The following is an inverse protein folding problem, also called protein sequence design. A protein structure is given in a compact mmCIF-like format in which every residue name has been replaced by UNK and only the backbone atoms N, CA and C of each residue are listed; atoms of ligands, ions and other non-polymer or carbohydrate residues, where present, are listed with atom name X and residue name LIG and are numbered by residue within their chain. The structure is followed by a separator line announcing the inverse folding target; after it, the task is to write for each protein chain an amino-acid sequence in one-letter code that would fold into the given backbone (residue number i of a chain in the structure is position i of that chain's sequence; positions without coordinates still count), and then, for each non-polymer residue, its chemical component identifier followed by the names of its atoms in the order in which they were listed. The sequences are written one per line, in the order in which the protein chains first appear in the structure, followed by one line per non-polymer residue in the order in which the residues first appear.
data_IF_072775387651
#
_entry.id   IF_072775387651
#
_cell.length_a   1.000
_cell.length_b   1.000
_cell.length_c   1.000
_cell.angle_alpha   90.00
_cell.angle_beta   90.00
_cell.angle_gamma   90.00
#
_symmetry.space_group_name_H-M   'P 1'
#
loop_
_entity.id
_entity.type
_entity.pdbx_description
1 polymer ?
#
# COMPACT_ATOMS: atom_id res chain seq x y z
N UNK A 1 -5.03 24.82 -37.86
CA UNK A 1 -4.78 25.97 -38.25
C UNK A 1 -3.39 26.62 -37.02
N UNK A 2 -2.22 27.53 -37.53
CA UNK A 2 -1.33 27.54 -36.72
C UNK A 2 -1.12 28.53 -36.01
N UNK A 3 -1.96 29.02 -34.76
CA UNK A 3 -1.39 30.15 -33.95
C UNK A 3 -1.59 30.12 -32.15
N UNK A 4 -0.60 30.90 -31.89
CA UNK A 4 1.03 31.06 -32.04
C UNK A 4 0.72 31.82 -30.33
N UNK A 5 1.64 30.94 -29.47
CA UNK A 5 2.60 31.46 -28.37
C UNK A 5 2.30 33.24 -27.56
N UNK A 6 1.72 33.69 -26.44
CA UNK A 6 2.31 34.58 -25.85
C UNK A 6 2.87 34.42 -24.54
N UNK A 7 4.30 34.41 -25.06
CA UNK A 7 5.07 34.32 -23.22
C UNK A 7 4.66 35.90 -22.59
N UNK A 8 5.00 35.95 -21.15
CA UNK A 8 5.02 37.08 -20.28
C UNK A 8 5.72 36.66 -19.64
N UNK A 9 7.70 37.07 -19.55
CA UNK A 9 8.37 37.60 -18.52
C UNK A 9 7.84 38.63 -17.66
N UNK A 10 8.09 38.34 -16.29
CA UNK A 10 8.35 39.05 -15.38
C UNK A 10 9.33 38.77 -14.68
N UNK A 11 10.64 39.60 -14.97
CA UNK A 11 11.68 39.76 -13.82
C UNK A 11 11.65 40.62 -13.08
N UNK A 12 12.61 40.75 -11.80
CA UNK A 12 12.87 41.55 -10.98
C UNK A 12 12.30 41.47 -9.62
N UNK A 13 12.52 41.31 -8.87
CA UNK A 13 13.74 42.18 -7.96
C UNK A 13 14.29 41.48 -7.02
N UNK A 14 15.75 41.86 -6.37
CA UNK A 14 16.42 40.96 -5.80
C UNK A 14 16.42 42.00 -4.51
N UNK A 15 16.28 41.64 -3.26
CA UNK A 15 16.63 42.08 -1.82
C UNK A 15 17.36 41.37 -0.76
N UNK A 16 18.24 42.03 -0.04
CA UNK A 16 19.80 40.96 0.20
C UNK A 16 19.85 41.79 1.80
N UNK A 17 19.31 41.76 2.97
CA UNK A 17 19.53 42.00 4.44
C UNK A 17 20.11 41.07 5.37
N UNK A 18 21.14 40.68 5.48
CA UNK A 18 22.35 41.82 6.15
C UNK A 18 22.18 40.87 7.68
N UNK A 19 23.56 40.52 8.54
CA UNK A 19 24.43 40.23 9.69
C UNK A 19 23.34 40.76 10.99
N UNK A 20 23.34 39.70 12.05
CA UNK A 20 24.30 40.10 13.27
C UNK A 20 22.98 40.99 14.47
N UNK A 21 22.61 40.45 15.51
CA UNK A 21 22.18 40.88 16.43
C UNK A 21 22.37 40.20 17.60
N UNK A 22 23.51 39.89 18.21
CA UNK A 22 23.72 39.35 19.97
C UNK A 22 24.02 40.66 20.34
N UNK A 23 23.43 40.63 22.54
CA UNK A 23 24.07 41.41 22.90
C UNK A 23 23.23 40.43 24.54
N UNK A 24 23.66 39.85 25.09
CA UNK A 24 25.00 40.55 26.46
C UNK A 24 24.01 41.09 27.37
N UNK A 25 23.96 40.79 28.97
CA UNK A 25 25.27 39.95 29.38
C UNK A 25 23.91 38.79 30.44
N UNK A 26 24.09 38.04 31.63
CA UNK A 26 25.88 37.77 32.06
C UNK A 26 25.73 36.08 32.36
N UNK A 27 26.40 36.12 33.40
CA UNK A 27 26.83 34.48 33.98
C UNK A 27 27.64 34.94 35.41
N UNK A 28 27.81 33.66 36.67
CA UNK A 28 27.90 32.79 36.27
C UNK A 28 26.75 32.02 37.79
N UNK A 29 26.90 30.49 38.40
CA UNK A 29 27.52 30.24 38.50
C UNK A 29 27.46 28.31 38.83
N UNK A 30 27.93 27.66 37.82
CA UNK A 30 28.89 26.55 38.76
C UNK A 30 27.82 25.30 39.59
N UNK A 31 27.72 24.38 38.53
CA UNK A 31 28.45 23.02 39.33
C UNK A 31 27.85 21.54 38.13
N UNK A 32 28.60 21.20 37.92
CA UNK A 32 29.03 19.68 36.89
C UNK A 32 27.97 18.37 37.48
N UNK A 33 27.68 17.54 37.14
CA UNK A 33 27.92 16.48 36.55
C UNK A 33 27.70 16.08 35.17
N UNK A 34 28.89 15.70 34.64
CA UNK A 34 28.02 14.73 33.31
C UNK A 34 26.97 13.92 33.17
N UNK A 35 26.79 13.33 32.14
CA UNK A 35 26.42 11.59 32.37
C UNK A 35 27.47 11.22 30.94
N UNK A 36 27.77 10.05 30.47
CA UNK A 36 28.29 9.19 29.10
C UNK A 36 27.72 9.54 28.29
N UNK A 37 28.66 8.98 27.06
CA UNK A 37 28.58 8.53 26.17
C UNK A 37 28.06 6.85 25.93
N UNK A 38 27.55 5.89 24.53
CA UNK A 38 27.72 4.81 24.96
C UNK A 38 26.27 4.09 25.62
N UNK A 39 25.64 3.69 25.10
CA UNK A 39 25.27 3.22 23.64
C UNK A 39 24.04 2.88 23.34
N UNK A 40 23.29 3.96 22.34
CA UNK A 40 22.38 3.59 21.38
C UNK A 40 22.46 2.62 20.23
N UNK A 41 22.19 1.42 20.85
CA UNK A 41 22.17 0.45 19.37
C UNK A 41 21.60 0.89 18.27
N UNK A 42 21.63 1.39 16.92
CA UNK A 42 21.34 1.62 15.76
C UNK A 42 21.34 0.61 15.54
N UNK A 43 20.39 -0.39 15.67
CA UNK A 43 20.04 -1.22 14.43
C UNK A 43 19.78 -1.38 13.34
N UNK A 44 20.65 -2.10 12.54
CA UNK A 44 21.01 -1.02 10.85
C UNK A 44 19.95 -2.01 10.54
N UNK A 45 18.76 -0.90 10.25
CA UNK A 45 17.65 -1.35 9.23
C UNK A 45 17.89 -1.57 7.99
N UNK A 46 18.50 -2.51 7.37
CA UNK A 46 18.77 -2.51 5.41
C UNK A 46 17.72 -1.51 4.90
N UNK A 47 17.87 -0.92 3.86
CA UNK A 47 17.03 -0.69 3.41
C UNK A 47 15.89 -1.40 2.93
N UNK A 48 14.81 -1.40 3.22
CA UNK A 48 13.71 -2.03 2.42
C UNK A 48 13.56 -1.09 1.21
N UNK A 49 13.95 -1.53 -0.26
CA UNK A 49 14.02 -1.05 -1.34
C UNK A 49 12.36 -0.92 -0.97
N UNK A 50 11.87 0.24 -0.94
CA UNK A 50 10.12 0.34 -1.02
C UNK A 50 9.84 -0.10 -2.19
N UNK A 51 9.23 -0.98 -3.05
CA UNK A 51 8.58 -1.52 -4.18
C UNK A 51 7.48 -0.87 -4.67
N UNK A 52 7.38 -0.37 -5.60
CA UNK A 52 6.50 0.53 -6.29
C UNK A 52 5.33 -0.01 -6.72
N UNK A 53 4.24 0.61 -5.38
CA UNK A 53 2.92 -0.04 -5.32
C UNK A 53 1.81 0.65 -6.35
N UNK A 54 1.48 -0.72 -7.64
CA UNK A 54 0.70 -0.47 -8.16
C UNK A 54 -1.09 -0.47 -7.68
N UNK A 55 -1.72 0.41 -8.88
CA UNK A 55 -2.75 0.45 -8.15
C UNK A 55 -4.10 0.51 -9.30
N UNK A 56 -5.34 -0.24 -9.22
CA UNK A 56 -6.27 -0.42 -9.86
C UNK A 56 -7.84 -0.19 -9.41
N UNK A 57 -8.42 0.94 -10.61
CA UNK A 57 -10.08 0.86 -10.00
C UNK A 57 -10.86 0.13 -9.95
N UNK A 58 -12.28 0.57 -8.75
CA UNK A 58 -13.55 -0.43 -8.92
C UNK A 58 -13.60 -0.73 -10.67
N UNK A 59 -13.68 0.44 -11.25
CA UNK A 59 -14.07 0.46 -12.61
C UNK A 59 -13.22 -0.56 -13.34
N UNK A 60 -11.92 -0.39 -13.45
CA UNK A 60 -10.85 -1.32 -14.29
C UNK A 60 -11.03 -2.85 -13.69
N UNK A 61 -11.28 -3.43 -12.49
CA UNK A 61 -11.69 -4.42 -11.81
C UNK A 61 -12.89 -4.90 -12.37
N UNK A 62 -13.66 -4.02 -12.62
CA UNK A 62 -15.16 -4.68 -12.80
C UNK A 62 -15.48 -4.84 -14.52
N UNK A 63 -14.92 -3.96 -15.62
CA UNK A 63 -14.89 -4.26 -16.40
C UNK A 63 -13.98 -5.30 -17.18
N UNK A 64 -12.74 -5.51 -16.10
CA UNK A 64 -12.02 -6.68 -16.34
C UNK A 64 -13.31 -8.04 -16.29
N UNK A 65 -14.07 -8.24 -14.72
CA UNK A 65 -14.59 -9.34 -14.71
C UNK A 65 -15.74 -9.40 -16.11
N UNK A 66 -16.19 -8.57 -16.77
CA UNK A 66 -16.63 -8.43 -17.96
C UNK A 66 -16.04 -9.34 -19.19
N UNK A 67 -15.01 -8.83 -18.99
CA UNK A 67 -13.42 -9.28 -20.30
C UNK A 67 -12.97 -10.14 -20.26
N UNK A 68 -12.39 -11.05 -20.90
CA UNK A 68 -10.97 -12.48 -20.79
C UNK A 68 -9.78 -11.70 -20.26
N UNK A 69 -10.28 -11.06 -19.46
CA UNK A 69 -9.17 -10.17 -18.39
C UNK A 69 -8.48 -11.48 -17.31
N UNK A 70 -7.43 -11.60 -17.23
CA UNK A 70 -7.03 -12.67 -16.50
C UNK A 70 -6.04 -12.52 -14.88
N UNK A 71 -7.03 -12.35 -14.15
CA UNK A 71 -6.36 -11.89 -12.73
C UNK A 71 -7.11 -12.21 -11.61
N UNK A 72 -6.23 -12.52 -10.59
CA UNK A 72 -6.34 -13.58 -9.21
C UNK A 72 -7.02 -12.11 -8.52
N UNK A 73 -8.22 -11.63 -7.70
CA UNK A 73 -8.75 -11.20 -6.99
C UNK A 73 -8.36 -11.49 -5.20
N UNK A 74 -7.33 -11.36 -4.84
CA UNK A 74 -7.08 -11.60 -3.29
C UNK A 74 -7.96 -10.70 -2.60
N UNK A 75 -8.67 -11.33 -1.75
CA UNK A 75 -9.42 -10.55 -0.08
C UNK A 75 -8.52 -10.54 0.44
N UNK A 76 -8.30 -9.85 1.31
CA UNK A 76 -7.09 -9.89 2.64
C UNK A 76 -7.73 -9.50 3.46
N UNK A 77 -8.73 -8.98 3.69
CA UNK A 77 -9.83 -9.14 4.86
C UNK A 77 -9.57 -10.20 5.51
N UNK A 78 -10.54 -10.06 6.89
CA UNK A 78 -10.90 -11.08 7.58
C UNK A 78 -11.95 -12.45 7.19
N UNK A 79 -11.18 -14.21 7.24
CA UNK A 79 -12.36 -14.74 6.82
C UNK A 79 -14.18 -14.24 6.83
N UNK A 80 -14.01 -13.54 8.02
CA UNK A 80 -15.33 -13.46 8.90
C UNK A 80 -16.26 -12.51 7.87
N UNK A 81 -15.37 -11.28 7.90
CA UNK A 81 -15.71 -10.39 6.43
C UNK A 81 -16.21 -10.80 5.10
N UNK A 82 -15.06 -11.55 4.39
CA UNK A 82 -14.87 -12.35 3.16
C UNK A 82 -16.50 -13.13 3.00
N UNK A 83 -16.66 -13.94 4.06
CA UNK A 83 -18.30 -14.34 4.31
C UNK A 83 -19.55 -13.74 4.60
N UNK A 84 -19.45 -12.76 5.04
CA UNK A 84 -20.36 -11.98 5.03
C UNK A 84 -20.97 -11.31 4.19
N UNK A 85 -19.78 -10.92 3.07
CA UNK A 85 -19.93 -10.82 2.00
C UNK A 85 -18.30 -10.23 1.12
N UNK A 86 -18.36 -10.72 -0.09
CA UNK A 86 -17.11 -10.47 -0.54
C UNK A 86 -17.52 -10.51 -2.66
N UNK A 87 -16.57 -9.77 -2.99
CA UNK A 87 -16.62 -9.58 -4.55
C UNK A 87 -16.53 -10.89 -5.35
N UNK A 88 -17.50 -11.39 -6.56
CA UNK A 88 -17.88 -12.49 -6.97
C UNK A 88 -16.58 -12.42 -7.52
N UNK A 89 -16.10 -13.74 -7.67
CA UNK A 89 -14.65 -14.39 -8.07
C UNK A 89 -14.08 -13.69 -7.32
N UNK A 90 -13.91 -13.03 -5.81
CA UNK A 90 -12.73 -13.24 -5.20
C UNK A 90 -12.56 -14.59 -4.71
N UNK A 91 -11.23 -14.41 -4.01
CA UNK A 91 -10.37 -15.66 -2.98
C UNK A 91 -10.43 -14.55 -2.09
N UNK A 92 -10.55 -16.15 -0.59
CA UNK A 92 -10.25 -15.65 0.56
C UNK A 92 -8.84 -15.93 0.74
N UNK A 93 -7.84 -14.95 1.10
CA UNK A 93 -6.20 -14.98 1.87
C UNK A 93 -6.39 -14.19 3.30
N UNK A 94 -6.35 -14.51 4.05
CA UNK A 94 -6.65 -13.96 5.24
C UNK A 94 -5.69 -13.56 5.60
N UNK A 95 -5.62 -12.19 6.24
CA UNK A 95 -4.06 -11.28 6.30
C UNK A 95 -4.37 -10.98 8.06
N UNK A 96 -5.60 -11.13 8.81
CA UNK A 96 -5.30 -10.95 10.32
C UNK A 96 -4.37 -11.32 10.76
N UNK A 97 -3.55 -12.75 10.83
CA UNK A 97 -2.24 -12.95 11.68
C UNK A 97 -1.09 -12.41 11.54
N UNK A 98 -0.71 -11.68 10.41
CA UNK A 98 0.46 -10.22 10.08
C UNK A 98 -0.35 -9.28 11.03
N UNK A 99 -1.70 -8.56 10.81
CA UNK A 99 -2.59 -7.25 11.08
C UNK A 99 -2.25 -7.13 12.46
N UNK A 100 -2.94 -8.17 12.98
CA UNK A 100 -2.97 -8.17 14.76
C UNK A 100 -1.68 -8.96 15.47
N UNK A 101 -1.18 -10.20 15.18
CA UNK A 101 -0.33 -10.85 15.60
C UNK A 101 1.46 -11.06 15.35
N UNK A 102 1.57 -10.10 14.36
CA UNK A 102 2.92 -10.02 13.38
C UNK A 102 3.25 -11.52 12.97
N UNK A 103 2.18 -12.93 12.53
CA UNK A 103 2.62 -13.88 11.71
C UNK A 103 2.26 -13.75 10.66
N UNK A 104 3.54 -13.51 9.93
CA UNK A 104 3.64 -13.74 8.43
C UNK A 104 3.57 -14.85 7.81
N UNK A 105 4.13 -15.67 8.52
CA UNK A 105 3.85 -17.45 8.10
C UNK A 105 2.52 -18.07 7.85
N UNK A 106 1.94 -17.68 8.66
CA UNK A 106 0.46 -18.12 8.70
C UNK A 106 -0.45 -16.86 7.31
N UNK A 107 -0.02 -16.16 7.33
CA UNK A 107 -0.81 -14.88 6.20
C UNK A 107 0.26 -15.36 4.77
N UNK A 108 0.97 -15.60 5.01
CA UNK A 108 1.82 -16.16 3.90
C UNK A 108 1.02 -17.73 3.34
N UNK A 109 0.90 -18.42 4.50
CA UNK A 109 0.43 -19.73 3.67
C UNK A 109 -1.18 -19.17 3.81
N UNK A 110 -1.95 -19.07 3.80
CA UNK A 110 -3.09 -18.27 3.51
C UNK A 110 -2.92 -18.02 1.68
N UNK A 111 -2.01 -17.00 1.59
CA UNK A 111 -2.21 -16.24 0.38
C UNK A 111 -1.81 -17.38 -0.69
N UNK A 112 -0.96 -18.29 -0.07
CA UNK A 112 -0.28 -19.67 -1.12
C UNK A 112 -1.37 -20.59 -1.46
N UNK A 113 -2.37 -20.50 -0.32
CA UNK A 113 -3.22 -21.50 -0.68
C UNK A 113 -4.17 -20.48 -1.73
N UNK A 114 -4.55 -20.22 -1.85
CA UNK A 114 -5.56 -19.08 -2.29
C UNK A 114 -5.06 -19.03 -4.03
N UNK A 115 -3.73 -18.78 -3.84
CA UNK A 115 -3.58 -18.51 -5.44
C UNK A 115 -3.14 -19.91 -5.77
N UNK A 116 -2.96 -21.36 -5.37
CA UNK A 116 -2.79 -22.00 -5.75
C UNK A 116 -4.04 -22.93 -5.62
N UNK A 117 -5.11 -22.86 -5.52
CA UNK A 117 -6.67 -22.95 -5.79
C UNK A 117 -7.20 -22.44 -7.11
N UNK A 118 -6.96 -21.17 -7.24
CA UNK A 118 -7.02 -19.80 -8.22
C UNK A 118 -6.01 -20.59 -9.35
N UNK A 119 -4.93 -20.66 -9.06
CA UNK A 119 -3.79 -20.65 -10.66
C UNK A 119 -3.07 -22.23 -10.72
N UNK A 120 -3.52 -22.93 -9.81
CA UNK A 120 -2.63 -24.05 -9.62
C UNK A 120 -1.13 -24.10 -9.39
N UNK A 121 0.06 -22.77 -8.79
CA UNK A 121 0.47 -22.21 -8.56
C UNK A 121 0.94 -21.36 -6.78
N UNK A 122 1.46 -21.26 -6.48
CA UNK A 122 1.82 -21.03 -5.10
C UNK A 122 1.95 -19.20 -5.06
N UNK A 123 2.42 -18.83 -6.03
CA UNK A 123 2.73 -17.42 -6.93
C UNK A 123 1.63 -17.13 -7.59
N UNK A 124 0.46 -17.73 -7.91
CA UNK A 124 -0.16 -17.13 -8.69
C UNK A 124 -0.01 -17.20 -10.39
N UNK A 125 1.43 -17.93 -10.71
CA UNK A 125 1.56 -18.55 -12.08
C UNK A 125 1.92 -16.69 -12.81
N UNK A 126 1.27 -16.45 -14.02
CA UNK A 126 1.42 -15.57 -15.23
C UNK A 126 0.51 -14.91 -14.31
N UNK A 127 -0.44 -14.55 -13.66
CA UNK A 127 -1.48 -13.62 -13.17
C UNK A 127 -1.53 -12.50 -12.60
N UNK A 128 -2.42 -11.05 -13.38
CA UNK A 128 -2.06 -10.05 -12.26
C UNK A 128 -2.89 -10.22 -10.94
N UNK A 129 -2.69 -10.34 -9.58
CA UNK A 129 -3.06 -10.43 -8.41
C UNK A 129 -3.63 -8.87 -8.46
N UNK A 130 -4.70 -8.47 -7.84
CA UNK A 130 -5.45 -7.55 -7.36
C UNK A 130 -5.92 -7.89 -6.11
N UNK A 131 -5.15 -6.85 -4.98
CA UNK A 131 -5.29 -6.95 -3.46
C UNK A 131 -6.41 -6.10 -3.21
N UNK A 132 -7.46 -6.71 -2.79
CA UNK A 132 -8.72 -6.21 -2.40
C UNK A 132 -8.55 -6.20 -0.80
N UNK A 133 -8.21 -5.07 0.09
CA UNK A 133 -8.57 -5.04 1.35
C UNK A 133 -9.50 -3.73 1.75
N UNK A 134 -10.24 -3.79 2.92
CA UNK A 134 -10.98 -2.84 3.76
C UNK A 134 -11.08 -1.84 2.96
N UNK A 135 -9.66 -0.94 2.77
CA UNK A 135 -9.58 0.25 2.14
C UNK A 135 -8.63 0.91 0.86
N UNK A 136 -7.87 -0.42 0.56
CA UNK A 136 -6.24 0.11 0.22
C UNK A 136 -5.19 0.37 0.70
N UNK A 137 -5.20 -0.12 2.01
CA UNK A 137 -3.88 0.40 2.95
C UNK A 137 -3.57 -0.84 3.58
N UNK A 138 -2.79 -0.36 5.10
CA UNK A 138 -2.76 -1.81 5.96
C UNK A 138 -2.54 -3.26 5.50
N UNK A 139 -3.98 -4.09 5.08
CA UNK A 139 -3.85 -5.41 4.56
C UNK A 139 -3.33 -5.55 3.46
N UNK A 140 -3.87 -4.83 2.50
CA UNK A 140 -2.96 -4.33 0.86
C UNK A 140 -1.33 -3.83 1.24
N UNK A 141 -1.32 -3.48 1.64
CA UNK A 141 0.66 -2.83 2.10
C UNK A 141 0.76 -4.07 2.76
N UNK A 142 0.61 -4.67 3.46
CA UNK A 142 1.01 -6.08 3.97
C UNK A 142 1.03 -6.74 2.94
N UNK A 143 0.05 -7.26 2.22
CA UNK A 143 -0.33 -8.34 0.77
C UNK A 143 0.50 -8.36 0.23
N UNK A 144 1.17 -6.92 -0.47
CA UNK A 144 2.01 -6.43 -1.54
C UNK A 144 3.42 -6.68 -0.90
N UNK A 145 4.27 -6.51 0.03
CA UNK A 145 5.20 -7.04 1.09
C UNK A 145 5.38 -8.58 1.10
N UNK A 146 4.42 -9.36 1.32
CA UNK A 146 4.83 -10.57 1.82
C UNK A 146 4.61 -11.35 0.53
N UNK A 147 3.74 -11.06 -0.66
CA UNK A 147 4.05 -11.53 -1.96
C UNK A 147 5.25 -10.93 -2.92
N UNK A 148 5.89 -10.00 -2.61
CA UNK A 148 7.13 -9.47 -2.62
C UNK A 148 8.17 -10.35 -2.10
N UNK A 149 8.25 -10.53 -0.64
CA UNK A 149 8.83 -11.65 -0.05
C UNK A 149 8.99 -12.81 -0.61
N UNK A 150 7.65 -13.82 -0.84
CA UNK A 150 7.78 -14.74 -1.21
C UNK A 150 8.18 -15.36 -3.22
N UNK A 151 8.17 -13.93 -3.37
CA UNK A 151 9.32 -13.71 -5.25
C UNK A 151 8.26 -13.82 -6.32
N UNK A 152 7.04 -13.07 -5.67
CA UNK A 152 6.01 -12.50 -6.78
C UNK A 152 6.57 -11.04 -7.40
N UNK A 153 6.49 -11.43 -8.31
CA UNK A 153 6.85 -9.92 -9.23
C UNK A 153 5.83 -8.67 -8.96
N UNK A 154 6.16 -7.75 -8.68
CA UNK A 154 5.38 -6.62 -8.05
C UNK A 154 5.16 -5.80 -9.59
N UNK A 155 5.49 -6.24 -10.32
CA UNK A 155 4.76 -5.32 -11.99
C UNK A 155 3.61 -6.27 -12.40
N UNK A 156 3.37 -7.40 -11.64
CA UNK A 156 1.55 -7.62 -11.39
C UNK A 156 0.69 -7.63 -10.61
N UNK A 157 1.06 -7.06 -9.54
CA UNK A 157 0.42 -6.80 -7.90
C UNK A 157 0.08 -5.63 -8.10
N UNK A 158 -1.49 -5.09 -7.82
CA UNK A 158 -2.05 -4.10 -7.95
C UNK A 158 -2.98 -3.93 -6.73
N UNK A 159 -2.96 -2.59 -5.90
CA UNK A 159 -4.05 -2.82 -5.06
C UNK A 159 -5.55 -2.18 -5.54
N UNK A 160 -6.36 -3.01 -5.16
CA UNK A 160 -7.47 -1.80 -5.59
C UNK A 160 -7.79 -0.57 -4.54
N UNK A 161 -8.25 0.45 -6.13
CA UNK A 161 -8.05 1.90 -5.11
C UNK A 161 -9.25 1.81 -3.96
N UNK A 162 -9.17 2.28 -2.84
CA UNK A 162 -10.16 2.35 -1.62
C UNK A 162 -10.63 1.17 -1.19
N UNK A 163 -10.44 -0.25 -2.22
CA UNK A 163 -10.62 -1.50 -1.22
C UNK A 163 -12.43 -1.76 -1.58
N UNK A 164 -12.59 -2.01 -0.40
CA UNK A 164 -14.39 -3.06 -0.28
C UNK A 164 -15.14 -1.51 0.06
N UNK A 165 -14.51 -0.71 0.66
CA UNK A 165 -15.34 0.63 0.74
C UNK A 165 -15.51 1.26 -0.56
N UNK A 166 -14.70 1.65 -1.03
CA UNK A 166 -14.68 2.48 -2.39
C UNK A 166 -15.80 1.39 -3.78
N UNK A 167 -15.37 0.22 -3.33
CA UNK A 167 -16.14 -1.00 -4.23
C UNK A 167 -17.47 -0.79 -3.82
N UNK A 168 -17.92 -0.91 -2.71
CA UNK A 168 -19.39 -0.68 -2.19
C UNK A 168 -19.98 0.74 -2.71
N UNK A 169 -19.27 2.05 -2.69
CA UNK A 169 -19.20 3.16 -2.56
C UNK A 169 -19.93 3.45 -3.91
N UNK A 170 -19.61 2.87 -4.91
CA UNK A 170 -19.49 2.67 -6.61
C UNK A 170 -20.63 2.83 -7.02
N UNK A 171 -21.87 2.36 -6.09
CA UNK A 171 -23.24 1.91 -6.63
C UNK A 171 -23.84 0.65 -6.57
N UNK A 172 -25.05 0.92 -6.98
CA UNK A 172 -25.64 -0.96 -6.98
C UNK A 172 -25.44 -1.71 -7.86
N UNK A 173 -24.78 -1.43 -9.14
CA UNK A 173 -23.89 -2.26 -10.31
C UNK A 173 -22.87 -2.99 -9.60
N UNK A 174 -21.64 -2.40 -8.73
CA UNK A 174 -20.86 -3.06 -8.06
C UNK A 174 -21.57 -3.47 -6.65
N UNK A 175 -22.90 -3.03 -6.01
CA UNK A 175 -23.43 -4.21 -4.79
C UNK A 175 -23.94 -5.46 -5.33
N UNK A 176 -24.54 -5.61 -6.74
CA UNK A 176 -24.88 -6.59 -7.22
C UNK A 176 -23.71 -7.64 -7.90
N UNK A 177 -22.52 -7.02 -7.25
CA UNK A 177 -21.24 -8.25 -8.09
C UNK A 177 -21.17 -8.30 -6.57
N UNK A 178 -21.36 -8.58 -5.05
CA UNK A 178 -21.10 -8.68 -3.92
C UNK A 178 -21.93 -9.86 -3.94
N UNK A 179 -21.40 -11.16 -3.17
CA UNK A 179 -21.72 -12.47 -3.16
C UNK A 179 -21.67 -12.58 -1.55
N UNK A 180 -23.26 -13.55 -0.88
CA UNK A 180 -23.05 -13.88 0.35
C UNK A 180 -22.86 -15.72 0.49
N UNK A 181 -22.32 -15.81 1.24
CA UNK A 181 -22.72 -17.72 1.51
C UNK A 181 -23.74 -17.93 2.32
#
# INVERSE_FOLDING_TARGET
MKKRIVALMFASVISLSILGGCASQTTPETTEPAPATEEAAQTETAPVEETEKQYITPEQVKDGMSSTEDYVLLDLRKVADYEAGHINGAVSSDLDSTIANNDDETSISNIKTALTDATGSEDGADKKLVLLCYSGKKYAEAGHRLLNEIGVDNSRVFILEGGYKAWTAAGEEYENLIVTQ
#
